data_IF_441812778762
#
_entry.id   IF_441812778762
#
_cell.length_a   1.000
_cell.length_b   1.000
_cell.length_c   1.000
_cell.angle_alpha   90.00
_cell.angle_beta   90.00
_cell.angle_gamma   90.00
#
_symmetry.space_group_name_H-M   'P 1'
#
loop_
_entity.id
_entity.type
_entity.pdbx_description
1 polymer ?
#
# COMPACT_ATOMS: atom_id res chain seq x y z
N UNK A 1 21.82 -11.89 1.55
CA UNK A 1 21.56 -10.27 1.12
C UNK A 1 19.98 -10.48 1.59
N UNK A 2 19.79 -10.63 2.89
CA UNK A 2 18.11 -10.73 3.15
C UNK A 2 17.54 -8.96 3.94
N UNK A 3 17.04 -8.60 2.87
CA UNK A 3 16.31 -6.97 3.84
C UNK A 3 15.31 -7.60 4.55
N UNK A 4 16.00 -7.54 6.02
CA UNK A 4 14.61 -7.31 6.64
C UNK A 4 13.51 -6.64 6.20
N UNK A 5 12.31 -6.96 5.66
CA UNK A 5 11.26 -6.36 5.66
C UNK A 5 11.03 -5.99 7.27
N UNK A 6 11.31 -4.75 7.92
CA UNK A 6 10.59 -4.70 9.00
C UNK A 6 10.09 -3.54 8.64
N UNK A 7 8.56 -3.58 7.97
CA UNK A 7 7.75 -3.03 8.48
C UNK A 7 6.21 -4.28 8.91
N UNK A 8 5.74 -3.58 10.36
CA UNK A 8 4.40 -4.25 10.86
C UNK A 8 3.55 -4.76 9.66
N UNK A 9 3.29 -5.83 9.87
CA UNK A 9 2.37 -6.44 8.68
C UNK A 9 0.90 -5.62 8.96
N UNK A 10 0.73 -4.81 7.58
CA UNK A 10 -0.24 -4.28 7.36
C UNK A 10 -1.50 -5.31 7.56
N UNK A 11 -2.59 -4.80 8.39
CA UNK A 11 -3.79 -5.50 8.12
C UNK A 11 -4.53 -5.67 6.89
N UNK A 12 -5.25 -6.31 6.76
CA UNK A 12 -5.79 -6.98 5.04
C UNK A 12 -7.16 -5.82 5.42
N UNK A 13 -7.49 -4.89 4.86
CA UNK A 13 -8.70 -3.88 4.63
C UNK A 13 -7.71 -2.81 5.17
N UNK A 14 -6.93 -2.74 5.46
CA UNK A 14 -6.25 -1.02 5.69
C UNK A 14 -5.99 -0.40 4.19
N UNK A 15 -6.35 0.84 4.53
CA UNK A 15 -5.79 1.59 3.28
C UNK A 15 -4.55 1.99 3.01
N UNK A 16 -4.18 1.60 1.56
CA UNK A 16 -2.58 2.39 1.48
C UNK A 16 -2.02 2.82 0.29
N UNK A 17 -1.12 3.40 0.27
CA UNK A 17 -0.80 4.21 -0.75
C UNK A 17 0.78 3.36 -1.46
N UNK A 18 0.43 2.77 -2.48
CA UNK A 18 1.12 2.55 -3.22
C UNK A 18 2.13 2.70 -4.32
N UNK A 19 3.66 2.86 -4.35
CA UNK A 19 4.81 3.73 -4.84
C UNK A 19 4.40 2.74 -6.55
N UNK A 20 4.45 3.62 -7.69
CA UNK A 20 4.50 3.24 -9.07
C UNK A 20 6.26 3.25 -9.15
N UNK A 21 6.43 2.22 -9.66
CA UNK A 21 7.72 1.91 -10.31
C UNK A 21 8.07 2.90 -11.72
N UNK A 22 7.02 3.52 -12.75
CA UNK A 22 7.21 3.80 -13.91
C UNK A 22 7.47 5.47 -13.68
N UNK A 23 6.18 6.06 -12.36
CA UNK A 23 6.67 7.59 -12.09
C UNK A 23 7.16 7.45 -11.06
N UNK A 24 7.57 6.77 -10.42
CA UNK A 24 8.12 6.77 -9.01
C UNK A 24 7.01 7.94 -7.81
N UNK A 25 5.92 7.90 -8.15
CA UNK A 25 5.15 8.66 -7.47
C UNK A 25 4.11 7.96 -6.44
N UNK A 26 3.65 8.18 -5.15
CA UNK A 26 2.74 7.20 -4.77
C UNK A 26 1.23 7.29 -5.03
N UNK A 27 0.30 6.45 -5.28
CA UNK A 27 -0.97 6.34 -5.71
C UNK A 27 -1.39 6.00 -4.61
N UNK A 28 -2.35 7.11 -4.35
CA UNK A 28 -3.66 6.71 -3.39
C UNK A 28 -4.50 6.13 -4.07
N UNK A 29 -5.46 5.44 -2.66
CA UNK A 29 -6.71 4.88 -2.81
C UNK A 29 -6.60 3.40 -3.24
N UNK A 30 -5.94 2.76 -2.80
CA UNK A 30 -5.45 1.12 -2.71
C UNK A 30 -5.56 0.72 -1.04
N UNK A 31 -6.34 -1.07 -0.83
CA UNK A 31 -6.59 -1.30 0.26
C UNK A 31 -5.55 -2.51 0.00
N UNK A 32 -5.20 -3.25 1.10
CA UNK A 32 -4.50 -4.01 1.30
C UNK A 32 -5.77 -5.68 1.02
N UNK A 33 -4.92 -6.19 0.11
CA UNK A 33 -6.35 -7.85 -0.04
C UNK A 33 -6.33 -8.59 0.82
N UNK A 34 -5.05 -8.79 0.38
CA UNK A 34 -4.17 -10.00 1.59
C UNK A 34 -2.86 -9.66 1.84
N UNK A 35 -2.47 -9.98 3.24
CA UNK A 35 -0.76 -9.93 3.45
C UNK A 35 -0.43 -11.42 3.93
N UNK A 36 0.51 -11.32 2.82
CA UNK A 36 1.46 -12.64 2.25
C UNK A 36 2.89 -12.61 3.15
N UNK A 37 3.68 -13.47 3.26
CA UNK A 37 4.96 -13.21 4.05
C UNK A 37 5.76 -12.74 2.98
N UNK A 38 5.77 -12.92 1.89
CA UNK A 38 6.62 -12.64 0.26
C UNK A 38 6.33 -10.97 0.07
N UNK A 39 4.97 -10.67 0.59
CA UNK A 39 4.73 -9.18 0.07
C UNK A 39 3.00 -9.14 0.13
N UNK A 40 2.37 -8.14 -0.25
CA UNK A 40 1.19 -7.47 -0.25
C UNK A 40 0.14 -7.91 -1.31
N UNK A 41 -0.81 -8.38 -1.46
CA UNK A 41 -1.93 -8.11 -2.12
C UNK A 41 -2.58 -7.23 -2.19
N UNK A 42 -2.56 -5.88 -3.51
CA UNK A 42 -3.51 -5.25 -3.03
C UNK A 42 -4.81 -4.91 -4.43
N UNK A 43 -5.55 -3.95 -3.43
CA UNK A 43 -6.86 -4.11 -4.23
C UNK A 43 -6.77 -2.77 -4.45
N UNK A 44 -7.06 -1.93 -5.91
CA UNK A 44 -7.25 -1.01 -6.23
C UNK A 44 -8.90 -0.30 -6.26
N UNK A 45 -9.03 0.12 -4.80
CA UNK A 45 -10.65 1.12 -4.67
C UNK A 45 -11.30 1.72 -5.84
N UNK A 46 -10.52 2.32 -6.87
CA UNK A 46 -11.05 3.02 -8.20
C UNK A 46 -11.79 1.92 -8.95
N UNK A 47 -11.53 1.05 -8.91
CA UNK A 47 -11.87 -0.32 -9.74
C UNK A 47 -12.41 -1.68 -9.15
N UNK A 48 -11.95 -1.66 -7.93
CA UNK A 48 -12.08 -2.95 -7.22
C UNK A 48 -11.62 -3.91 -7.88
N UNK A 49 -10.45 -3.29 -8.60
CA UNK A 49 -9.54 -5.00 -9.50
C UNK A 49 -9.18 -5.52 -7.78
N UNK A 50 -7.93 -6.41 -7.76
CA UNK A 50 -6.93 -6.92 -7.45
C UNK A 50 -5.73 -6.54 -8.13
N UNK A 51 -4.49 -6.32 -7.96
CA UNK A 51 -3.74 -6.02 -8.52
C UNK A 51 -2.49 -7.11 -9.17
N UNK A 52 -2.37 -7.69 -9.72
CA UNK A 52 -2.08 -9.23 -10.43
C UNK A 52 -0.18 -9.28 -9.62
N UNK A 53 0.30 -8.09 -10.01
CA UNK A 53 1.74 -8.06 -8.95
C UNK A 53 1.62 -7.78 -7.38
N UNK A 54 2.24 -8.26 -6.50
CA UNK A 54 3.29 -8.17 -5.29
C UNK A 54 3.63 -7.24 -5.17
N UNK A 55 3.71 -5.77 -4.02
CA UNK A 55 4.14 -5.13 -3.46
C UNK A 55 5.23 -5.17 -2.55
N UNK A 56 6.36 -5.33 -2.43
CA UNK A 56 7.47 -5.62 -1.33
C UNK A 56 6.26 -4.45 -0.36
N UNK A 57 7.22 -4.44 0.99
CA UNK A 57 6.83 -3.83 1.77
C UNK A 57 7.59 -2.36 1.98
N UNK A 58 8.49 -2.11 1.37
CA UNK A 58 9.20 -0.81 0.87
C UNK A 58 8.45 0.03 -0.01
N UNK A 59 7.58 -0.93 -1.67
CA UNK A 59 6.52 0.04 -1.97
C UNK A 59 5.03 0.42 -1.50
N UNK A 60 4.82 -0.15 -0.51
CA UNK A 60 3.60 0.25 0.52
C UNK A 60 3.81 0.94 1.46
N UNK A 61 3.01 1.63 1.83
CA UNK A 61 2.74 2.74 2.95
C UNK A 61 1.52 2.83 3.34
N UNK A 62 1.20 2.44 4.60
CA UNK A 62 0.21 2.76 5.17
C UNK A 62 -0.40 4.33 4.65
N UNK A 63 -1.51 4.54 3.83
CA UNK A 63 -2.09 5.85 3.76
C UNK A 63 -2.12 6.25 5.44
N UNK A 64 -1.30 6.93 5.69
CA UNK A 64 -1.29 8.32 6.87
C UNK A 64 -2.50 9.38 6.61
N UNK A 65 -3.85 8.77 6.63
CA UNK A 65 -5.47 9.43 6.52
C UNK A 65 -4.25 10.95 7.33
N UNK A 66 -4.67 12.17 6.55
CA UNK A 66 -4.26 13.85 7.43
C UNK A 66 -5.27 13.66 8.15
N UNK A 67 -5.31 13.37 9.49
CA UNK A 67 -6.15 14.16 10.30
C UNK A 67 -6.43 15.51 9.79
N UNK A 68 -7.50 15.85 9.55
CA UNK A 68 -7.73 17.46 9.27
C UNK A 68 -7.15 18.75 10.03
N UNK A 69 -6.65 18.99 9.38
CA UNK A 69 -6.11 20.51 9.79
C UNK A 69 -6.36 21.38 8.49
N UNK A 70 -7.41 21.75 8.30
CA UNK A 70 -8.19 23.19 8.71
C UNK A 70 -7.59 24.32 8.06
N UNK A 71 -7.89 24.74 7.48
CA UNK A 71 -8.22 26.24 7.02
C UNK A 71 -9.38 26.65 6.23
N UNK A 72 -9.92 27.65 7.43
CA UNK A 72 -10.90 28.50 6.82
C UNK A 72 -10.69 29.93 6.30
#
# INVERSE_FOLDING_TARGET
>A
MNAEATGDPIAPGTRVDVRSRFDARWAHGFEIAEACPEGYKIKRLSDGALLPTQFAVDEVRIERRKRGTWWY
#
